data_IF_486819216320
#
_entry.id   IF_486819216320
#
_cell.length_a   1.000
_cell.length_b   1.000
_cell.length_c   1.000
_cell.angle_alpha   90.00
_cell.angle_beta   90.00
_cell.angle_gamma   90.00
#
_symmetry.space_group_name_H-M   'P 1'
#
loop_
_entity.id
_entity.type
_entity.pdbx_description
1 polymer ?
#
# COMPACT_ATOMS: atom_id res chain seq x y z
N UNK A 1 -34.48 5.75 33.73
CA UNK A 1 -34.99 7.20 33.31
C UNK A 1 -34.84 6.42 31.55
N UNK A 2 -35.76 6.91 30.58
CA UNK A 2 -36.01 7.08 29.52
C UNK A 2 -34.88 8.32 29.33
N UNK A 3 -34.22 7.62 27.61
CA UNK A 3 -34.25 8.99 26.85
C UNK A 3 -34.10 7.91 25.35
N UNK A 4 -35.16 8.36 24.60
CA UNK A 4 -35.93 8.90 23.85
C UNK A 4 -35.06 9.27 22.42
N UNK A 5 -35.17 8.30 21.35
CA UNK A 5 -35.40 7.72 19.74
C UNK A 5 -35.47 9.18 19.12
N UNK A 6 -34.76 9.53 18.47
CA UNK A 6 -34.63 10.98 17.52
C UNK A 6 -34.51 9.65 15.97
N UNK A 7 -35.65 9.23 15.48
CA UNK A 7 -36.28 9.22 14.27
C UNK A 7 -35.78 10.34 13.13
N UNK A 8 -35.36 10.79 12.31
CA UNK A 8 -35.28 11.58 11.27
C UNK A 8 -35.19 11.20 10.07
N UNK A 9 -36.53 10.70 9.37
CA UNK A 9 -36.92 9.80 8.07
C UNK A 9 -36.78 11.66 7.24
N UNK A 10 -35.90 11.61 5.94
CA UNK A 10 -35.95 12.34 5.46
C UNK A 10 -35.93 11.54 4.08
N UNK A 11 -37.18 11.26 3.36
CA UNK A 11 -37.33 11.42 1.99
C UNK A 11 -37.14 12.45 0.94
N UNK A 12 -36.36 12.09 0.11
CA UNK A 12 -35.68 12.60 -1.08
C UNK A 12 -36.12 11.61 -2.29
N UNK A 13 -37.15 11.82 -3.01
CA UNK A 13 -38.01 11.47 -3.93
C UNK A 13 -37.31 12.82 -5.21
N UNK A 14 -36.81 11.85 -6.41
CA UNK A 14 -37.02 11.75 -7.69
C UNK A 14 -36.06 13.26 -8.55
N UNK A 15 -35.17 12.55 -9.29
CA UNK A 15 -35.23 13.12 -10.48
C UNK A 15 -34.50 12.36 -11.80
N UNK A 16 -35.43 11.79 -12.40
CA UNK A 16 -34.62 11.01 -13.74
C UNK A 16 -34.63 11.68 -14.70
N UNK A 17 -33.19 12.13 -15.57
CA UNK A 17 -32.93 12.68 -16.62
C UNK A 17 -32.03 12.03 -17.37
N UNK A 18 -32.47 10.97 -18.05
CA UNK A 18 -31.88 10.58 -19.54
C UNK A 18 -31.56 11.31 -20.52
N UNK A 19 -30.20 11.57 -20.59
CA UNK A 19 -29.69 11.99 -21.54
C UNK A 19 -29.10 11.40 -22.58
N UNK A 20 -29.03 10.88 -24.04
CA UNK A 20 -29.14 10.00 -25.40
C UNK A 20 -28.21 10.65 -25.89
N UNK A 21 -26.69 10.72 -26.50
CA UNK A 21 -26.42 11.78 -27.18
C UNK A 21 -24.69 10.39 -27.59
N UNK A 22 -25.19 10.05 -28.65
CA UNK A 22 -24.71 9.75 -30.11
C UNK A 22 -23.62 10.13 -30.52
N UNK A 23 -22.72 8.79 -30.90
CA UNK A 23 -21.96 8.69 -31.78
C UNK A 23 -21.15 9.87 -32.66
N UNK A 24 -20.09 9.76 -32.75
CA UNK A 24 -18.89 10.21 -33.61
C UNK A 24 -17.70 9.56 -33.97
N UNK A 25 -17.66 8.14 -34.62
CA UNK A 25 -16.26 7.66 -35.20
C UNK A 25 -15.62 9.13 -36.01
N UNK A 26 -14.54 8.69 -35.56
CA UNK A 26 -13.62 9.39 -36.38
C UNK A 26 -12.52 8.98 -36.72
N UNK A 27 -12.20 7.79 -38.02
CA UNK A 27 -10.85 7.20 -38.97
C UNK A 27 -10.27 8.07 -39.24
N UNK A 28 -8.83 8.24 -39.10
CA UNK A 28 -7.53 8.51 -40.43
C UNK A 28 -6.68 7.49 -40.21
N UNK A 29 -6.39 6.99 -40.99
CA UNK A 29 -5.53 6.23 -41.57
C UNK A 29 -4.62 6.98 -42.14
N UNK A 30 -3.05 7.04 -42.20
CA UNK A 30 -1.81 7.01 -42.74
C UNK A 30 -1.14 7.85 -42.32
N UNK A 31 0.33 8.05 -42.44
CA UNK A 31 1.38 6.91 -43.75
C UNK A 31 2.40 7.80 -42.92
N UNK A 32 3.95 6.96 -42.96
CA UNK A 32 5.17 7.06 -42.91
C UNK A 32 5.67 8.51 -43.15
N UNK A 33 6.62 8.88 -42.72
CA UNK A 33 8.37 9.34 -42.81
C UNK A 33 9.60 9.11 -42.16
N UNK A 34 10.46 8.77 -42.69
CA UNK A 34 11.50 8.83 -42.10
C UNK A 34 12.36 10.45 -41.50
N UNK A 35 12.93 9.67 -40.76
CA UNK A 35 14.37 10.26 -40.54
C UNK A 35 14.93 11.61 -41.21
N UNK A 36 15.56 12.23 -40.28
CA UNK A 36 17.87 12.53 -40.06
C UNK A 36 17.27 12.85 -38.65
N UNK A 37 18.25 12.55 -37.99
CA UNK A 37 19.69 12.94 -37.02
C UNK A 37 19.86 14.41 -36.75
N UNK A 38 19.75 14.75 -35.39
CA UNK A 38 20.87 16.22 -35.27
C UNK A 38 20.87 16.19 -33.92
N UNK A 39 22.35 16.62 -33.72
CA UNK A 39 23.11 15.54 -32.30
C UNK A 39 22.58 17.63 -31.64
N UNK A 40 22.50 17.68 -30.96
CA UNK A 40 22.92 18.81 -29.99
C UNK A 40 22.70 18.57 -28.09
N UNK A 41 24.06 18.35 -27.59
CA UNK A 41 24.70 19.19 -26.55
C UNK A 41 23.64 19.32 -25.40
N UNK A 42 24.12 17.75 -24.15
CA UNK A 42 23.64 18.64 -23.08
C UNK A 42 24.24 19.73 -21.93
N UNK A 43 23.28 20.17 -21.14
CA UNK A 43 24.29 20.81 -19.83
C UNK A 43 23.98 20.15 -18.76
N UNK A 44 24.78 20.00 -18.25
CA UNK A 44 25.23 19.47 -17.18
C UNK A 44 24.61 20.42 -15.79
N UNK A 45 23.37 19.80 -14.85
CA UNK A 45 23.14 20.93 -14.03
C UNK A 45 23.44 19.76 -12.62
N UNK A 46 24.17 20.08 -12.13
CA UNK A 46 24.85 20.25 -10.62
C UNK A 46 23.69 19.56 -9.99
N UNK A 47 23.93 18.51 -9.30
CA UNK A 47 23.53 17.71 -7.84
C UNK A 47 23.82 18.25 -6.99
N UNK A 48 22.87 18.47 -5.70
CA UNK A 48 23.07 18.77 -4.36
C UNK A 48 23.49 17.44 -3.83
N UNK A 49 25.22 16.99 -3.19
CA UNK A 49 25.32 16.21 -2.48
C UNK A 49 24.92 16.40 -1.36
N UNK A 50 23.62 15.37 -0.68
CA UNK A 50 23.81 15.80 0.71
C UNK A 50 24.09 14.16 1.56
N UNK A 51 25.40 14.30 1.86
CA UNK A 51 25.82 13.75 2.54
C UNK A 51 25.68 13.88 4.18
N UNK A 52 24.65 12.88 4.66
CA UNK A 52 24.58 12.76 5.96
C UNK A 52 25.16 11.64 6.77
N UNK A 53 26.31 10.95 6.84
CA UNK A 53 26.87 10.12 7.36
C UNK A 53 25.70 10.11 8.80
N UNK A 54 24.77 9.07 9.02
CA UNK A 54 25.25 8.34 10.41
C UNK A 54 24.83 6.93 10.23
N UNK A 55 26.11 5.75 10.08
CA UNK A 55 26.62 5.01 10.43
C UNK A 55 26.08 4.54 12.10
N UNK A 56 25.41 4.10 12.27
CA UNK A 56 24.38 3.74 13.48
C UNK A 56 23.82 1.90 12.97
N UNK A 57 24.45 0.85 13.04
CA UNK A 57 24.51 -0.45 13.38
C UNK A 57 23.28 -1.04 12.17
N UNK A 58 23.62 -1.84 10.58
CA UNK A 58 23.10 -2.29 10.07
C UNK A 58 21.44 -2.57 10.39
N UNK A 59 20.46 -0.75 10.29
CA UNK A 59 19.47 -0.83 10.34
C UNK A 59 18.82 -1.00 9.01
N UNK A 60 17.83 -1.38 8.31
CA UNK A 60 17.47 -1.22 6.76
C UNK A 60 16.51 -0.35 7.05
N UNK A 61 16.45 1.01 6.65
CA UNK A 61 15.28 2.20 6.14
C UNK A 61 14.27 1.69 5.36
N UNK A 62 13.06 1.21 5.60
CA UNK A 62 12.53 1.27 5.05
C UNK A 62 11.37 2.24 4.36
N UNK A 63 11.13 2.99 5.13
CA UNK A 63 10.15 4.15 5.10
C UNK A 63 10.47 5.26 6.25
N UNK A 64 9.88 6.80 5.85
CA UNK A 64 9.47 7.47 7.21
C UNK A 64 8.61 7.72 7.77
N UNK A 65 8.25 7.79 8.70
CA UNK A 65 7.07 8.03 9.40
C UNK A 65 5.99 9.48 8.54
N UNK A 66 6.59 10.08 8.14
CA UNK A 66 5.83 11.10 7.43
C UNK A 66 5.09 10.40 6.18
N UNK A 67 5.90 9.52 5.48
CA UNK A 67 5.28 9.11 4.52
C UNK A 67 4.75 7.94 4.67
N UNK A 68 4.20 7.37 5.64
CA UNK A 68 3.25 6.17 5.93
C UNK A 68 2.25 7.05 7.22
N UNK A 69 1.02 7.37 7.00
CA UNK A 69 0.17 7.86 8.30
C UNK A 69 -0.42 6.82 8.28
N UNK A 70 -0.86 6.91 9.92
CA UNK A 70 -1.30 5.87 10.47
C UNK A 70 -2.51 5.60 9.97
N UNK A 71 -3.10 4.64 10.09
CA UNK A 71 -3.71 3.62 9.14
C UNK A 71 -3.47 3.18 8.09
N UNK A 72 -2.32 3.36 7.51
CA UNK A 72 -1.67 3.15 6.24
C UNK A 72 -0.65 1.52 6.32
N UNK A 73 -1.00 0.91 4.48
CA UNK A 73 0.49 0.04 5.00
C UNK A 73 1.23 0.52 3.86
N UNK A 74 2.28 -0.21 3.66
CA UNK A 74 3.29 0.12 2.50
C UNK A 74 3.63 -1.35 2.28
N UNK A 75 4.00 -1.86 0.88
CA UNK A 75 4.85 -3.23 0.41
C UNK A 75 5.98 -2.67 0.57
N UNK A 76 6.97 -3.84 1.14
CA UNK A 76 8.40 -3.64 0.88
C UNK A 76 9.28 -4.89 0.78
N UNK A 77 10.56 -5.37 -0.01
CA UNK A 77 11.44 -6.41 0.48
C UNK A 77 11.69 -6.51 1.53
N UNK A 78 11.67 -6.78 2.57
CA UNK A 78 12.60 -7.58 3.51
C UNK A 78 13.66 -7.41 3.29
N UNK A 79 15.16 -7.64 4.15
CA UNK A 79 16.37 -7.91 4.30
C UNK A 79 16.59 -9.46 4.03
N UNK A 80 15.91 -10.00 4.02
CA UNK A 80 15.69 -11.66 3.91
C UNK A 80 15.16 -11.66 2.19
N UNK A 81 14.85 -11.00 1.39
CA UNK A 81 14.26 -10.93 0.26
C UNK A 81 13.22 -11.21 -0.01
N UNK A 82 12.00 -11.25 0.73
CA UNK A 82 11.15 -11.50 1.07
C UNK A 82 9.92 -10.72 1.17
N UNK A 83 8.41 -10.97 0.24
CA UNK A 83 7.74 -9.83 -0.41
C UNK A 83 7.24 -9.64 1.09
N UNK A 84 6.66 -8.22 1.64
CA UNK A 84 6.78 -7.90 3.22
C UNK A 84 5.14 -6.74 2.92
N UNK A 85 5.05 -6.59 4.26
CA UNK A 85 3.81 -5.42 4.33
C UNK A 85 4.12 -5.02 5.53
N UNK A 86 4.44 -3.74 5.46
CA UNK A 86 4.72 -2.87 7.04
C UNK A 86 2.90 -2.45 6.74
N UNK A 87 2.42 -1.93 8.36
CA UNK A 87 1.47 -0.84 8.39
C UNK A 87 1.67 -0.48 9.97
N UNK A 88 1.47 0.76 10.32
CA UNK A 88 1.29 2.06 11.16
C UNK A 88 -0.12 2.19 11.90
N UNK A 89 -0.11 1.14 13.16
CA UNK A 89 -1.62 1.31 13.12
C UNK A 89 -1.56 2.65 14.20
N UNK A 90 -0.90 2.97 15.05
CA UNK A 90 -0.59 4.21 15.31
C UNK A 90 0.72 5.28 15.39
N UNK A 91 0.74 6.51 16.14
CA UNK A 91 2.12 7.37 16.20
C UNK A 91 3.09 6.94 16.88
N UNK A 92 2.79 5.43 17.48
CA UNK A 92 4.38 4.90 17.66
C UNK A 92 4.09 3.46 17.77
N UNK A 93 3.57 2.84 17.34
CA UNK A 93 3.56 1.11 16.21
C UNK A 93 3.00 1.17 14.95
N UNK A 94 4.22 0.47 14.61
CA UNK A 94 4.51 -0.13 13.53
C UNK A 94 4.46 -1.82 13.21
N UNK A 95 3.76 -2.37 12.43
CA UNK A 95 3.78 -3.70 12.32
C UNK A 95 4.42 -4.29 11.00
N UNK A 96 5.20 -5.62 10.57
CA UNK A 96 5.58 -5.92 9.34
C UNK A 96 5.24 -7.42 9.55
N UNK A 97 4.67 -8.42 8.35
CA UNK A 97 4.56 -9.55 7.98
C UNK A 97 5.12 -9.41 6.67
N UNK A 98 5.07 -11.25 6.70
CA UNK A 98 5.28 -11.52 5.49
C UNK A 98 4.05 -11.72 4.69
N UNK A 99 3.99 -10.99 2.96
CA UNK A 99 3.01 -11.20 2.12
C UNK A 99 2.53 -12.28 1.45
N UNK A 100 3.26 -13.47 2.24
CA UNK A 100 3.31 -14.99 1.20
C UNK A 100 2.05 -15.85 2.56
N UNK A 101 1.07 -16.33 2.07
CA UNK A 101 0.21 -17.03 2.63
C UNK A 101 0.62 -17.81 2.93
N UNK A 102 0.49 -18.42 3.86
CA UNK A 102 0.66 -19.82 4.74
C UNK A 102 -0.29 -20.86 4.12
N UNK A 103 -1.17 -20.72 3.51
CA UNK A 103 -2.06 -22.29 2.84
C UNK A 103 -1.13 -22.12 1.33
N UNK A 104 -1.06 -21.26 0.36
CA UNK A 104 -0.75 -21.92 -0.80
C UNK A 104 0.30 -20.87 -1.11
N UNK A 105 1.10 -19.61 -0.44
CA UNK A 105 2.07 -18.69 -1.04
C UNK A 105 1.32 -17.77 -1.72
N UNK A 106 -0.05 -17.38 -1.89
CA UNK A 106 -0.09 -16.71 -2.68
C UNK A 106 -0.23 -15.08 -1.94
N UNK A 107 -0.10 -14.08 -2.46
CA UNK A 107 0.46 -13.11 -1.52
C UNK A 107 -0.92 -12.30 -0.79
N UNK A 108 -0.83 -11.99 0.13
CA UNK A 108 -1.72 -11.30 0.57
C UNK A 108 -1.58 -9.62 0.99
N UNK A 109 -2.90 -8.89 1.13
CA UNK A 109 -2.96 -7.95 0.76
C UNK A 109 -4.01 -7.29 2.14
N UNK A 110 -3.84 -6.21 2.21
CA UNK A 110 -4.02 -5.23 3.78
C UNK A 110 -5.68 -4.64 3.32
N UNK A 111 -6.73 -4.67 4.02
CA UNK A 111 -7.97 -4.32 3.76
C UNK A 111 -8.12 -3.33 5.08
N UNK A 112 -8.04 -2.09 4.85
CA UNK A 112 -7.98 -0.71 5.82
C UNK A 112 -9.59 -0.71 6.61
N UNK A 113 -10.71 -1.13 5.63
CA UNK A 113 -11.60 -1.20 6.13
C UNK A 113 -12.07 -2.02 7.02
N UNK A 114 -11.51 -3.09 7.78
CA UNK A 114 -11.19 -4.79 8.39
C UNK A 114 -10.11 -4.59 9.47
N UNK A 115 -9.10 -3.77 8.97
CA UNK A 115 -7.72 -3.77 9.86
C UNK A 115 -6.93 -5.02 9.79
N UNK A 116 -7.46 -5.90 8.61
CA UNK A 116 -6.69 -7.48 8.47
C UNK A 116 -6.25 -7.30 7.14
N UNK A 117 -5.44 -8.43 7.17
CA UNK A 117 -4.72 -9.33 6.10
C UNK A 117 -5.51 -10.25 5.32
N UNK A 118 -5.93 -10.02 3.76
CA UNK A 118 -6.58 -11.04 3.35
C UNK A 118 -6.12 -11.52 1.88
N UNK A 119 -6.21 -12.92 2.02
CA UNK A 119 -5.43 -13.61 0.98
C UNK A 119 -6.61 -13.81 -0.26
N UNK A 120 -6.36 -13.10 -1.19
CA UNK A 120 -7.85 -13.44 -2.40
C UNK A 120 -7.64 -14.73 -2.87
N UNK A 121 -6.51 -15.67 -3.07
CA UNK A 121 -6.88 -16.82 -3.61
C UNK A 121 -7.92 -17.41 -2.87
N UNK A 122 -7.97 -17.90 -1.75
CA UNK A 122 -8.56 -18.69 -1.00
C UNK A 122 -9.20 -18.40 0.60
N UNK A 123 -9.33 -16.90 0.63
CA UNK A 123 -9.91 -16.52 1.92
C UNK A 123 -9.28 -16.57 2.99
N UNK A 124 -7.69 -16.77 3.12
CA UNK A 124 -7.80 -16.79 4.44
C UNK A 124 -7.38 -15.00 4.77
N UNK A 125 -7.27 -15.28 6.06
CA UNK A 125 -7.54 -14.46 6.52
C UNK A 125 -7.01 -13.89 8.18
N UNK A 126 -5.79 -12.78 8.40
CA UNK A 126 -5.20 -12.82 9.59
C UNK A 126 -5.15 -11.25 9.98
N UNK A 127 -4.83 -11.35 11.34
CA UNK A 127 -4.48 -10.23 11.81
C UNK A 127 -3.74 -9.47 12.00
N UNK A 128 -3.53 -8.17 11.31
CA UNK A 128 -2.60 -7.46 11.06
C UNK A 128 -1.67 -7.04 11.88
N UNK A 129 -1.90 -7.11 13.39
CA UNK A 129 -1.18 -6.61 14.87
C UNK A 129 -0.04 -7.69 14.63
N UNK A 130 -0.66 -9.16 14.74
CA UNK A 130 0.91 -9.98 14.34
C UNK A 130 0.49 -11.50 13.78
N UNK A 131 -0.66 -11.52 12.66
CA UNK A 131 -0.08 -12.22 11.55
C UNK A 131 -0.61 -13.66 11.63
N UNK A 132 -1.65 -13.50 13.26
CA UNK A 132 -2.31 -14.85 13.50
C UNK A 132 -3.71 -14.85 12.33
N UNK A 133 -4.16 -16.41 12.29
CA UNK A 133 -4.92 -16.90 11.58
C UNK A 133 -6.47 -16.45 12.01
N UNK A 134 -7.25 -15.35 11.48
CA UNK A 134 -8.22 -15.38 11.99
C UNK A 134 -9.77 -16.54 11.42
N UNK A 135 -9.41 -16.54 10.04
CA UNK A 135 -10.06 -17.80 9.72
C UNK A 135 -9.78 -18.06 8.14
N UNK A 136 -10.24 -18.94 7.33
CA UNK A 136 -9.90 -19.44 6.22
C UNK A 136 -9.10 -21.15 6.05
N UNK A 137 -8.48 -21.80 5.37
CA UNK A 137 -8.43 -22.53 4.82
C UNK A 137 -6.68 -22.89 5.68
N UNK A 138 -6.04 -22.32 6.47
CA UNK A 138 -4.74 -22.46 7.11
C UNK A 138 -4.57 -22.42 8.50
N UNK A 139 -4.09 -22.87 9.71
CA UNK A 139 -3.87 -22.50 11.16
C UNK A 139 -2.55 -22.00 11.41
N UNK A 140 -1.89 -21.80 9.91
CA UNK A 140 0.04 -21.32 10.37
C UNK A 140 -0.35 -20.01 10.30
N UNK A 141 -0.12 -19.06 10.94
CA UNK A 141 0.80 -17.42 11.08
C UNK A 141 1.28 -17.23 10.04
N UNK A 142 1.54 -15.75 9.04
CA UNK A 142 2.06 -15.35 9.12
C UNK A 142 3.50 -14.72 9.65
N UNK A 143 4.59 -14.86 9.03
CA UNK A 143 5.76 -14.28 9.70
C UNK A 143 6.25 -12.67 9.82
N UNK A 144 6.61 -13.18 10.68
CA UNK A 144 6.91 -11.26 11.54
C UNK A 144 8.18 -10.88 11.02
N UNK A 145 8.04 -9.60 10.51
CA UNK A 145 9.31 -9.12 10.45
C UNK A 145 9.30 -8.48 11.70
N UNK A 146 10.70 -8.11 12.19
CA UNK A 146 11.50 -6.94 13.16
C UNK A 146 11.21 -5.68 12.81
N UNK A 147 10.43 -4.92 13.15
CA UNK A 147 10.77 -3.63 12.49
C UNK A 147 10.48 -2.82 13.78
N UNK A 148 10.62 -0.89 13.77
CA UNK A 148 11.00 -0.06 15.01
C UNK A 148 11.01 1.41 14.39
N UNK A 149 10.50 2.26 14.79
CA UNK A 149 10.53 3.49 14.50
C UNK A 149 11.91 3.83 15.41
N UNK A 150 13.12 4.91 14.40
CA UNK A 150 14.08 5.31 14.95
C UNK A 150 13.70 6.71 14.79
N UNK A 151 14.02 7.49 15.60
CA UNK A 151 13.70 8.99 14.81
C UNK A 151 12.25 9.19 13.90
N UNK A 152 12.70 9.54 12.99
CA UNK A 152 11.31 9.68 11.70
C UNK A 152 11.62 8.50 10.94
N UNK A 153 12.89 7.35 10.93
CA UNK A 153 12.69 6.12 10.03
C UNK A 153 11.76 4.89 10.59
N UNK A 154 11.18 4.57 9.79
CA UNK A 154 11.03 3.26 10.00
C UNK A 154 11.81 2.19 9.46
N UNK A 155 12.44 0.86 10.22
CA UNK A 155 13.64 0.26 10.28
C UNK A 155 13.20 -1.38 10.39
N UNK A 156 13.74 -2.08 9.35
CA UNK A 156 14.11 -3.27 9.48
C UNK A 156 15.14 -4.08 10.43
N UNK A 157 14.47 -4.45 11.38
CA UNK A 157 15.98 -5.09 12.27
C UNK A 157 16.52 -6.25 11.84
N UNK A 158 17.73 -6.93 11.81
CA UNK A 158 18.46 -7.87 11.78
C UNK A 158 18.14 -9.15 12.57
#
# INVERSE_FOLDING_TARGET
MKNRRNILKIMFVGFISFVVAACTRNSNTTTSETTPVEETTAPETTQPEQTTDNQSATANVITTINDLAVGQSLEFTSIAGTSAILFRSSEEKVYALSRICTHEGCSVDFDMNQNRLICPCHGANYEASDGSVISGPTTKSLAKIKVEIQGNNIVELV
#
